data_IF_759329064079
#
_entry.id   IF_759329064079
#
_cell.length_a   1.000
_cell.length_b   1.000
_cell.length_c   1.000
_cell.angle_alpha   90.00
_cell.angle_beta   90.00
_cell.angle_gamma   90.00
#
_symmetry.space_group_name_H-M   'P 1'
#
loop_
_entity.id
_entity.type
_entity.pdbx_description
1 polymer ?
#
# COMPACT_ATOMS: atom_id res chain seq x y z
N UNK A 1 -17.67 -10.80 -17.48
CA UNK A 1 -17.62 -11.68 -16.27
C UNK A 1 -18.22 -10.62 -15.44
N UNK A 2 -18.94 -11.72 -14.47
CA UNK A 2 -20.29 -10.63 -13.18
C UNK A 2 -19.27 -10.49 -12.51
N UNK A 3 -19.22 -9.58 -12.06
CA UNK A 3 -18.67 -8.78 -10.95
C UNK A 3 -18.75 -9.68 -9.89
N UNK A 4 -17.87 -10.72 -9.44
CA UNK A 4 -17.74 -11.62 -8.09
C UNK A 4 -17.16 -10.80 -6.52
N UNK A 5 -17.66 -10.14 -6.45
CA UNK A 5 -17.23 -9.61 -5.10
C UNK A 5 -17.00 -10.89 -3.80
N UNK A 6 -17.07 -11.92 -4.10
CA UNK A 6 -17.04 -12.72 -3.23
C UNK A 6 -15.50 -13.48 -3.54
N UNK A 7 -14.78 -12.67 -4.33
CA UNK A 7 -13.38 -13.26 -4.81
C UNK A 7 -12.44 -12.17 -3.95
N UNK A 8 -13.22 -11.06 -3.27
CA UNK A 8 -12.10 -10.18 -2.48
C UNK A 8 -12.47 -10.74 -1.15
N UNK A 9 -10.66 -10.41 -0.48
CA UNK A 9 -9.51 -10.20 -0.93
C UNK A 9 -8.60 -10.47 -1.81
N UNK A 10 -8.71 -11.96 -2.46
CA UNK A 10 -7.90 -12.11 -3.11
C UNK A 10 -7.32 -11.19 -4.56
N UNK A 11 -7.90 -10.49 -4.82
CA UNK A 11 -7.83 -9.95 -5.94
C UNK A 11 -7.85 -8.30 -5.34
N UNK A 12 -7.13 -7.28 -6.26
CA UNK A 12 -7.22 -6.01 -5.35
C UNK A 12 -8.39 -5.25 -6.29
N UNK A 13 -9.30 -4.18 -5.11
CA UNK A 13 -10.53 -3.82 -5.65
C UNK A 13 -10.79 -2.94 -6.75
N UNK A 14 -9.16 -2.45 -7.26
CA UNK A 14 -9.15 -1.32 -8.82
C UNK A 14 -9.15 -2.18 -9.73
N UNK A 15 -8.69 -3.30 -9.27
CA UNK A 15 -8.95 -4.13 -10.70
C UNK A 15 -10.58 -4.77 -10.79
N UNK A 16 -11.31 -5.31 -9.82
CA UNK A 16 -12.81 -5.36 -9.82
C UNK A 16 -13.72 -4.07 -10.35
N UNK A 17 -12.89 -2.72 -9.85
CA UNK A 17 -13.74 -1.84 -10.41
C UNK A 17 -13.60 -1.66 -11.69
N UNK A 18 -11.97 -1.60 -12.57
CA UNK A 18 -11.61 -1.29 -13.86
C UNK A 18 -12.54 -2.76 -14.93
N UNK A 19 -12.61 -3.38 -14.34
CA UNK A 19 -13.09 -4.58 -14.70
C UNK A 19 -14.29 -4.44 -14.86
N UNK A 20 -15.23 -4.41 -13.92
CA UNK A 20 -16.82 -3.61 -14.22
C UNK A 20 -16.94 -2.59 -15.17
N UNK A 21 -16.07 -1.06 -14.79
CA UNK A 21 -16.48 -0.38 -15.78
C UNK A 21 -16.10 -0.29 -17.37
N UNK A 22 -15.26 -1.48 -17.36
CA UNK A 22 -15.02 -1.83 -18.65
C UNK A 22 -16.00 -2.14 -19.91
N UNK A 23 -16.36 -3.58 -19.06
CA UNK A 23 -17.77 -4.45 -19.46
C UNK A 23 -18.77 -3.91 -19.43
N UNK A 24 -18.95 -2.39 -18.74
CA UNK A 24 -20.15 -1.42 -18.63
C UNK A 24 -20.18 -0.62 -19.88
N UNK A 25 -18.79 -0.25 -20.44
CA UNK A 25 -18.56 0.53 -21.20
C UNK A 25 -18.43 0.05 -22.30
N UNK A 26 -18.03 -0.95 -22.37
CA UNK A 26 -17.47 -1.89 -23.57
C UNK A 26 -17.82 -3.41 -23.36
N UNK A 27 -19.07 -3.43 -24.02
CA UNK A 27 -19.71 -5.02 -23.80
C UNK A 27 -18.91 -5.73 -24.55
N UNK A 28 -18.37 -6.91 -24.17
CA UNK A 28 -17.38 -8.01 -25.08
C UNK A 28 -15.89 -7.74 -25.23
N UNK A 29 -15.64 -6.45 -24.88
CA UNK A 29 -14.11 -6.27 -24.63
C UNK A 29 -13.53 -6.84 -22.82
N UNK A 30 -13.20 -8.08 -22.84
CA UNK A 30 -12.38 -8.52 -21.67
C UNK A 30 -11.18 -8.18 -21.49
N UNK A 31 -10.68 -7.57 -20.22
CA UNK A 31 -9.11 -7.43 -20.25
C UNK A 31 -8.17 -8.58 -20.99
N UNK A 32 -7.17 -9.19 -21.43
CA UNK A 32 -6.57 -9.93 -21.80
C UNK A 32 -6.02 -10.70 -20.33
N UNK A 33 -5.65 -12.02 -20.38
CA UNK A 33 -4.79 -12.94 -19.48
C UNK A 33 -3.54 -11.85 -18.81
N UNK A 34 -2.96 -11.30 -19.98
CA UNK A 34 -1.33 -10.94 -20.37
C UNK A 34 -1.35 -9.18 -19.21
N UNK A 35 -2.68 -8.48 -19.77
CA UNK A 35 -2.91 -7.12 -19.10
C UNK A 35 -3.60 -7.63 -17.25
N UNK A 36 -4.32 -8.38 -17.62
CA UNK A 36 -4.72 -8.50 -16.30
C UNK A 36 -3.68 -8.63 -15.14
N UNK A 37 -3.09 -9.82 -15.73
CA UNK A 37 -1.86 -9.98 -15.13
C UNK A 37 -0.83 -8.88 -14.56
N UNK A 38 -0.22 -8.35 -15.57
CA UNK A 38 0.37 -6.71 -15.29
C UNK A 38 -0.19 -5.80 -14.52
N UNK A 39 -1.53 -5.62 -14.85
CA UNK A 39 -2.82 -4.72 -13.60
C UNK A 39 -2.77 -5.20 -12.24
N UNK A 40 -2.24 -6.34 -11.79
CA UNK A 40 -2.56 -7.25 -10.77
C UNK A 40 -0.84 -6.65 -10.23
N UNK A 41 0.10 -7.22 -10.96
CA UNK A 41 1.71 -6.75 -10.49
C UNK A 41 1.80 -5.29 -9.82
N UNK A 42 1.29 -4.62 -10.98
CA UNK A 42 1.09 -2.98 -11.20
C UNK A 42 0.28 -2.81 -9.21
N UNK A 43 -0.84 -2.97 -9.07
CA UNK A 43 -1.49 -3.18 -7.93
C UNK A 43 -1.00 -3.42 -7.02
N UNK A 44 -0.19 -4.26 -6.82
CA UNK A 44 0.82 -5.22 -5.88
C UNK A 44 2.01 -4.26 -5.26
N UNK A 45 2.96 -3.62 -6.35
CA UNK A 45 3.82 -2.70 -6.48
C UNK A 45 3.13 -1.41 -5.43
N UNK A 46 2.13 -0.85 -6.16
CA UNK A 46 1.80 -0.11 -5.48
C UNK A 46 1.36 -0.22 -3.89
N UNK A 47 0.30 -1.15 -3.09
CA UNK A 47 0.36 -1.86 -2.22
C UNK A 47 1.13 -1.55 -1.18
N UNK A 48 2.69 -2.10 -1.98
CA UNK A 48 3.56 -2.48 -1.03
C UNK A 48 4.83 -1.14 -0.76
N UNK A 49 4.23 -0.45 -1.95
CA UNK A 49 5.07 1.00 -1.87
C UNK A 49 4.51 1.92 -1.02
N UNK A 50 3.25 2.22 -0.41
CA UNK A 50 1.90 2.48 0.48
C UNK A 50 1.64 2.35 1.55
N UNK A 51 2.06 0.78 1.57
CA UNK A 51 2.16 0.35 3.17
C UNK A 51 3.13 1.27 4.18
N UNK A 52 2.55 1.35 5.00
CA UNK A 52 3.33 2.78 6.06
C UNK A 52 3.77 1.97 7.13
N UNK A 53 5.16 1.30 6.37
CA UNK A 53 6.08 0.83 7.22
C UNK A 53 7.48 0.93 6.26
N UNK A 54 8.47 1.65 7.65
CA UNK A 54 9.68 1.93 7.73
C UNK A 54 10.05 2.58 6.35
N UNK A 55 10.85 2.76 5.29
CA UNK A 55 11.76 3.63 4.10
C UNK A 55 10.48 3.67 3.17
N UNK A 56 9.80 3.05 3.45
CA UNK A 56 8.46 2.85 2.16
C UNK A 56 7.75 4.21 2.22
N UNK A 57 7.46 4.90 0.99
CA UNK A 57 6.34 6.16 0.77
C UNK A 57 5.73 5.91 1.45
N UNK A 58 4.92 4.96 1.91
CA UNK A 58 3.62 5.23 3.15
C UNK A 58 4.51 5.02 4.39
N UNK A 59 5.48 5.09 4.87
CA UNK A 59 6.23 5.34 5.83
C UNK A 59 6.99 7.26 6.12
N UNK A 60 7.30 7.32 4.57
CA UNK A 60 7.61 8.91 4.39
C UNK A 60 6.24 9.41 4.84
N UNK A 61 4.71 8.74 4.66
CA UNK A 61 3.50 10.18 4.37
C UNK A 61 3.37 9.58 5.96
N UNK A 62 3.06 8.58 6.43
CA UNK A 62 2.78 8.52 7.85
C UNK A 62 3.85 9.36 8.73
N UNK A 63 5.22 9.59 8.49
CA UNK A 63 5.77 10.78 9.40
C UNK A 63 5.88 11.98 9.01
N UNK A 64 5.47 12.51 7.40
CA UNK A 64 4.94 13.41 7.57
C UNK A 64 3.43 13.79 8.19
N UNK A 65 2.53 13.30 8.90
CA UNK A 65 1.18 13.24 9.10
C UNK A 65 1.41 13.28 10.74
N UNK A 66 1.96 12.13 11.07
CA UNK A 66 1.88 12.07 12.58
C UNK A 66 3.47 12.47 13.12
N UNK A 67 4.19 12.81 12.67
CA UNK A 67 6.03 12.72 13.38
C UNK A 67 6.17 11.41 13.45
N UNK A 68 7.84 12.11 14.06
CA UNK A 68 8.66 10.91 14.38
C UNK A 68 7.73 9.36 15.26
N UNK A 69 7.06 10.19 16.41
CA UNK A 69 6.28 8.63 17.06
C UNK A 69 5.33 8.07 16.41
N UNK A 70 4.46 8.57 15.54
CA UNK A 70 3.59 8.42 14.58
C UNK A 70 4.21 7.64 13.54
N UNK A 71 5.09 7.93 13.01
CA UNK A 71 5.85 6.83 11.94
C UNK A 71 6.31 5.53 13.03
N UNK A 72 6.48 5.30 13.61
CA UNK A 72 7.15 4.40 14.47
C UNK A 72 5.97 3.72 14.61
N UNK A 73 4.90 3.82 15.55
CA UNK A 73 3.49 3.47 15.52
C UNK A 73 2.76 2.82 14.24
N UNK A 74 3.03 3.50 13.24
CA UNK A 74 2.45 3.30 11.54
C UNK A 74 3.22 2.23 10.89
N UNK A 75 4.64 2.37 11.39
CA UNK A 75 5.59 1.09 10.72
C UNK A 75 5.48 -0.26 11.24
N UNK A 76 5.20 -0.49 12.52
CA UNK A 76 4.82 -1.85 13.17
C UNK A 76 3.58 -2.21 12.61
N UNK A 77 2.55 -0.81 12.41
CA UNK A 77 1.11 -1.92 11.70
C UNK A 77 1.04 -2.16 10.80
N UNK A 78 2.06 -1.11 9.84
CA UNK A 78 2.50 -1.52 8.49
C UNK A 78 3.46 -3.26 8.05
N UNK A 79 4.25 -3.20 9.19
CA UNK A 79 4.75 -4.61 9.39
C UNK A 79 3.61 -5.98 9.48
N UNK A 80 3.05 -5.55 10.23
CA UNK A 80 2.05 -6.37 10.99
C UNK A 80 0.63 -6.47 10.15
N UNK A 81 0.36 -5.73 9.01
CA UNK A 81 -0.52 -5.85 8.38
C UNK A 81 0.42 -6.92 6.69
N UNK A 82 1.86 -6.13 6.83
CA UNK A 82 2.23 -7.77 5.58
C UNK A 82 2.16 -8.73 5.85
N UNK A 83 2.77 -9.12 6.94
CA UNK A 83 2.77 -10.73 7.69
C UNK A 83 1.24 -10.88 7.69
N UNK A 84 -0.15 -10.46 8.16
CA UNK A 84 -1.18 -11.12 8.23
C UNK A 84 -1.83 -11.26 6.74
N UNK A 85 -1.22 -10.29 5.59
CA UNK A 85 -1.82 -10.22 4.68
C UNK A 85 -0.77 -11.84 3.72
N UNK A 86 0.15 -11.80 4.32
CA UNK A 86 1.24 -13.17 3.72
C UNK A 86 1.98 -12.81 2.81
N UNK A 87 2.38 -11.53 2.94
CA UNK A 87 3.42 -10.85 2.10
C UNK A 87 5.17 -11.33 3.15
N UNK A 88 5.17 -12.36 3.82
CA UNK A 88 5.88 -12.83 4.81
C UNK A 88 7.55 -12.32 3.98
N UNK A 89 8.08 -12.59 3.01
CA UNK A 89 8.65 -12.77 2.42
C UNK A 89 9.23 -10.90 2.18
N UNK A 90 8.46 -10.19 1.65
CA UNK A 90 8.75 -8.33 1.70
C UNK A 90 8.71 -8.13 3.11
N UNK A 91 7.51 -8.47 4.32
CA UNK A 91 7.77 -7.97 5.44
C UNK A 91 8.89 -8.37 6.48
N UNK A 92 9.58 -9.66 5.82
CA UNK A 92 11.30 -10.06 6.48
C UNK A 92 12.20 -9.08 5.77
N UNK A 93 11.91 -9.26 4.35
CA UNK A 93 12.91 -8.00 3.54
C UNK A 93 13.48 -6.67 4.24
N UNK A 94 11.89 -6.00 4.69
CA UNK A 94 12.08 -4.62 5.36
C UNK A 94 12.20 -4.88 6.93
N UNK A 95 12.26 -5.59 7.36
CA UNK A 95 12.65 -6.12 8.70
C UNK A 95 14.55 -6.29 8.61
N UNK A 96 14.78 -6.90 7.82
CA UNK A 96 16.10 -7.17 7.56
C UNK A 96 16.82 -5.66 7.31
N UNK A 97 16.22 -4.84 6.16
CA UNK A 97 16.79 -3.73 6.00
C UNK A 97 16.95 -2.59 7.34
N UNK A 98 15.72 -3.04 8.11
CA UNK A 98 16.07 -2.23 8.59
C UNK A 98 16.73 -2.62 9.87
N UNK A 99 17.05 -3.81 10.22
CA UNK A 99 18.00 -4.01 11.13
C UNK A 99 19.05 -3.78 10.49
N UNK A 100 19.62 -4.27 9.18
CA UNK A 100 20.88 -3.54 9.02
C UNK A 100 21.37 -1.86 8.64
N UNK A 101 20.08 -1.43 8.47
CA UNK A 101 20.27 -0.12 8.39
C UNK A 101 20.65 0.26 9.53
N UNK A 102 21.90 1.21 10.20
CA UNK A 102 22.19 1.63 11.38
C UNK A 102 20.89 3.05 11.89
N UNK A 103 19.92 2.79 11.11
CA UNK A 103 19.05 4.24 11.41
C UNK A 103 17.55 3.41 12.45
N UNK A 104 17.33 1.98 12.19
CA UNK A 104 16.26 1.37 12.96
C UNK A 104 14.64 1.60 12.82
N UNK A 105 14.07 2.05 13.91
CA UNK A 105 12.67 2.49 13.46
C UNK A 105 12.55 3.98 13.78
N UNK A 106 13.61 4.79 13.33
CA UNK A 106 13.85 6.24 14.02
C UNK A 106 13.66 7.01 12.33
N UNK A 107 13.75 6.11 11.44
CA UNK A 107 13.80 6.58 9.81
C UNK A 107 14.99 8.17 10.03
N UNK A 108 14.62 8.94 8.53
CA UNK A 108 15.52 10.11 8.65
C UNK A 108 15.00 11.04 9.43
N UNK A 109 15.76 11.15 10.36
CA UNK A 109 15.42 12.52 11.59
C UNK A 109 15.70 13.84 10.92
N UNK A 110 14.92 14.37 10.41
CA UNK A 110 14.78 16.35 10.76
C UNK A 110 15.07 16.91 11.80
N UNK A 111 15.69 17.31 11.65
CA UNK A 111 15.78 18.45 12.92
C UNK A 111 15.11 19.43 13.29
N UNK A 112 13.72 19.77 12.71
CA UNK A 112 12.81 20.42 12.74
C UNK A 112 11.53 19.85 12.39
N UNK A 113 11.06 19.95 13.85
CA UNK A 113 9.61 19.18 13.90
C UNK A 113 8.47 20.19 14.61
N UNK A 114 8.37 21.17 14.00
CA UNK A 114 7.77 22.57 14.54
C UNK A 114 7.21 22.70 13.44
N UNK A 115 6.83 22.56 12.23
CA UNK A 115 5.81 23.17 11.09
C UNK A 115 4.67 22.15 11.35
N UNK A 116 3.27 22.85 11.54
CA UNK A 116 2.27 22.19 11.31
C UNK A 116 1.92 21.25 10.17
N UNK A 117 1.51 20.41 10.04
CA UNK A 117 1.00 19.76 9.15
C UNK A 117 -0.27 20.61 8.19
N UNK A 118 0.34 20.50 6.84
CA UNK A 118 -0.69 21.64 5.49
C UNK A 118 -1.56 20.22 5.71
N UNK A 119 -2.92 21.17 4.89
CA UNK A 119 -3.90 20.52 4.70
C UNK A 119 -3.79 19.51 3.33
N UNK A 120 -3.14 20.41 2.76
CA UNK A 120 -2.51 19.19 1.47
C UNK A 120 -1.79 18.21 1.84
N UNK A 121 -1.00 18.04 2.85
CA UNK A 121 -0.25 16.60 3.16
C UNK A 121 -1.24 15.76 3.93
N UNK A 122 -2.49 16.09 4.91
CA UNK A 122 -3.51 15.15 5.41
C UNK A 122 -4.39 14.81 3.95
N UNK A 123 -4.45 15.77 2.94
CA UNK A 123 -5.17 14.76 1.86
C UNK A 123 -4.76 14.29 1.15
N UNK A 124 -3.50 14.00 0.96
CA UNK A 124 -2.14 13.24 0.31
C UNK A 124 -2.77 12.01 1.07
N UNK A 125 -2.32 11.64 2.39
CA UNK A 125 -2.30 10.94 3.18
C UNK A 125 -3.54 10.29 3.30
N UNK A 126 -4.96 10.73 3.00
CA UNK A 126 -6.05 10.65 3.07
C UNK A 126 -5.94 9.30 1.47
N UNK A 127 -5.76 10.03 0.55
CA UNK A 127 -5.70 9.32 -0.73
C UNK A 127 -4.56 8.21 -0.73
N UNK A 128 -3.74 8.70 -0.09
CA UNK A 128 -2.54 6.92 0.56
C UNK A 128 -3.45 5.76 0.86
N UNK A 129 -4.37 5.82 1.91
CA UNK A 129 -5.12 5.33 2.55
C UNK A 129 -5.95 4.46 1.59
N UNK A 130 -6.39 5.07 0.70
CA UNK A 130 -7.68 5.11 -0.13
C UNK A 130 -7.11 4.12 -1.21
N UNK A 131 -5.55 4.09 -1.63
CA UNK A 131 -5.03 3.73 -2.70
C UNK A 131 -4.74 2.16 -2.04
N UNK A 132 -4.42 2.52 -0.74
CA UNK A 132 -3.87 0.87 0.21
C UNK A 132 -5.25 0.48 0.34
N UNK A 133 -6.33 0.35 0.53
CA UNK A 133 -7.19 -0.17 0.42
C UNK A 133 -7.82 -0.83 -1.20
N UNK A 134 -7.83 0.37 -2.26
CA UNK A 134 -8.29 -0.14 -3.62
C UNK A 134 -6.97 -0.86 -4.16
N UNK A 135 -6.07 -1.13 -3.53
CA UNK A 135 -4.68 -2.18 -3.90
C UNK A 135 -4.58 -3.58 -3.25
N UNK A 136 -4.62 -3.10 -2.17
CA UNK A 136 -4.80 -4.81 -1.06
C UNK A 136 -5.48 -5.92 -1.58
N UNK A 137 -4.61 -6.72 -1.81
CA UNK A 137 -4.97 -8.22 -1.52
C UNK A 137 -4.42 -9.02 -1.32
N UNK A 138 -4.88 -10.49 -0.56
CA UNK A 138 -3.86 -11.34 0.08
C UNK A 138 -3.07 -11.66 -0.90
N UNK A 139 -2.11 -12.36 0.16
CA UNK A 139 -0.76 -12.97 -0.99
C UNK A 139 -1.17 -14.28 -1.79
N UNK A 140 -1.05 -14.26 -3.28
CA UNK A 140 -2.07 -15.05 -4.05
C UNK A 140 -0.81 -16.33 -4.05
N UNK A 141 0.09 -16.23 -3.08
CA UNK A 141 1.00 -17.74 -2.84
C UNK A 141 1.17 -18.49 -1.47
#
# INVERSE_FOLDING_TARGET
SNIDFSIWPSEPLILIIVSGLTSSVRPGVFLDGQLFFAAQIGALLTFLNIVPAWQLDGGHISRAVFGANGHRVASVVGLLLLFVSGYWTFGILILAFMFFSRRGFAGVEPLDDISPVSNSRKLLYVLALGMLVLTFAFSPF
#
